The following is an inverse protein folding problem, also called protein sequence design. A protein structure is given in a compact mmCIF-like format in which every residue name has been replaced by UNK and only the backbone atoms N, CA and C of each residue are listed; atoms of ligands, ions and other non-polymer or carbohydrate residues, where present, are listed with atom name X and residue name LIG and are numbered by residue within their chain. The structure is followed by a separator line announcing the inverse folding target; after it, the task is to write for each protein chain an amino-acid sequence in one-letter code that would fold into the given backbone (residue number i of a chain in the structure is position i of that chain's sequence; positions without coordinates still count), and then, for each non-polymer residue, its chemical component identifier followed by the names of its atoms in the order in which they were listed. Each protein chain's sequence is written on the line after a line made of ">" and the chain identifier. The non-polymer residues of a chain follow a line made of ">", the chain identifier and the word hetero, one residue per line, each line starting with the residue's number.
data_IF_303532829040
#
_entry.id   IF_303532829040
#
_cell.length_a   1.000
_cell.length_b   1.000
_cell.length_c   1.000
_cell.angle_alpha   90.00
_cell.angle_beta   90.00
_cell.angle_gamma   90.00
#
_symmetry.space_group_name_H-M   'P 1'
#
loop_
_entity.id
_entity.type
_entity.pdbx_description
1 polymer ?
#
# COMPACT_ATOMS: atom_id res chain seq x y z
N UNK A 1 -9.90 -24.53 -9.04
CA UNK A 1 -9.75 -24.93 -8.13
C UNK A 1 -10.43 -23.17 -7.78
N UNK A 2 -11.64 -22.82 -7.29
CA UNK A 2 -12.03 -21.68 -7.45
C UNK A 2 -11.06 -20.88 -6.71
N UNK A 3 -10.37 -19.83 -7.60
CA UNK A 3 -9.26 -18.63 -7.02
C UNK A 3 -10.25 -17.36 -6.51
N UNK A 4 -10.12 -17.48 -4.52
CA UNK A 4 -10.89 -16.15 -4.12
C UNK A 4 -10.08 -14.87 -5.09
N UNK A 5 -11.19 -14.30 -5.13
CA UNK A 5 -11.25 -12.94 -6.34
C UNK A 5 -10.45 -12.03 -5.31
N UNK A 6 -10.75 -11.69 -3.88
CA UNK A 6 -9.96 -10.40 -3.25
C UNK A 6 -8.67 -11.20 -3.25
N UNK A 7 -8.06 -12.47 -2.58
CA UNK A 7 -6.64 -13.18 -2.84
C UNK A 7 -5.57 -12.94 -3.92
N UNK A 8 -6.40 -13.14 -5.12
CA UNK A 8 -6.53 -13.15 -6.35
C UNK A 8 -5.80 -11.45 -6.62
N UNK A 9 -6.80 -10.83 -6.60
CA UNK A 9 -6.25 -9.49 -6.82
C UNK A 9 -5.47 -8.59 -5.80
N UNK A 10 -5.54 -9.28 -4.57
CA UNK A 10 -4.41 -8.75 -3.57
C UNK A 10 -3.08 -8.85 -4.71
N UNK A 11 -2.79 -9.93 -4.88
CA UNK A 11 -1.34 -10.98 -5.26
C UNK A 11 -0.81 -9.48 -6.67
N UNK A 12 -2.09 -9.48 -7.24
CA UNK A 12 -1.72 -8.38 -8.37
C UNK A 12 -1.00 -6.91 -8.14
N UNK A 13 -2.09 -6.94 -6.95
CA UNK A 13 -1.71 -5.42 -6.87
C UNK A 13 -0.32 -5.75 -6.06
N UNK A 14 -0.02 -6.74 -4.94
CA UNK A 14 1.78 -7.04 -4.24
C UNK A 14 2.81 -6.65 -5.64
N UNK A 15 2.33 -7.46 -6.66
CA UNK A 15 3.01 -7.54 -8.04
C UNK A 15 3.40 -5.91 -8.59
N UNK A 16 2.15 -5.69 -8.33
CA UNK A 16 2.70 -4.34 -9.07
C UNK A 16 3.21 -3.55 -8.44
N UNK A 17 3.65 -3.49 -6.64
CA UNK A 17 4.15 -2.55 -5.70
C UNK A 17 5.81 -3.21 -6.18
N UNK A 18 5.89 -4.38 -6.15
CA UNK A 18 7.20 -5.31 -6.67
C UNK A 18 7.75 -4.75 -8.44
N UNK A 19 7.16 -4.34 -9.27
CA UNK A 19 7.60 -3.97 -10.13
C UNK A 19 7.77 -2.26 -10.28
N UNK A 20 6.57 -1.67 -9.60
CA UNK A 20 7.40 0.23 -9.75
C UNK A 20 8.53 0.13 -9.03
N UNK A 21 9.08 -0.43 -8.19
CA UNK A 21 10.95 -0.50 -7.34
C UNK A 21 11.47 -1.18 -8.35
N UNK A 22 11.13 -1.88 -9.71
CA UNK A 22 12.17 -2.78 -10.54
C UNK A 22 12.60 -2.05 -11.71
N UNK A 23 14.08 -1.66 -12.25
CA UNK A 23 14.62 -1.39 -12.85
C UNK A 23 14.96 0.12 -13.11
N UNK A 24 15.91 0.19 -14.21
CA UNK A 24 16.41 1.37 -14.39
C UNK A 24 16.09 2.66 -14.97
N UNK A 25 15.07 2.44 -15.80
CA UNK A 25 13.68 3.35 -16.53
C UNK A 25 12.41 2.95 -16.61
N UNK A 26 12.39 3.54 -15.68
CA UNK A 26 10.52 3.47 -15.68
C UNK A 26 9.82 4.42 -14.73
N UNK A 27 8.71 4.62 -14.98
CA UNK A 27 7.17 5.49 -14.47
C UNK A 27 7.35 4.97 -13.04
N UNK A 28 7.67 6.20 -11.80
CA UNK A 28 7.39 6.34 -10.69
C UNK A 28 5.97 6.78 -10.88
N UNK A 29 5.21 5.47 -9.80
CA UNK A 29 3.92 6.01 -9.95
C UNK A 29 3.70 6.29 -8.31
N UNK A 30 3.94 5.04 -7.93
CA UNK A 30 3.83 4.69 -6.37
C UNK A 30 4.62 4.32 -5.31
N UNK A 31 5.90 4.80 -5.35
CA UNK A 31 7.41 4.19 -4.91
C UNK A 31 7.33 4.35 -3.09
N UNK A 32 7.59 4.12 -2.99
CA UNK A 32 8.20 4.38 -1.23
C UNK A 32 6.99 3.87 -0.61
N UNK A 33 7.28 3.55 0.79
CA UNK A 33 6.56 2.85 1.97
C UNK A 33 5.22 3.98 1.44
N UNK A 34 5.29 5.33 1.70
CA UNK A 34 3.58 5.74 2.18
C UNK A 34 2.93 5.99 1.28
N UNK A 35 3.20 6.32 0.05
CA UNK A 35 2.67 6.06 -1.65
C UNK A 35 1.77 4.85 -2.03
N UNK A 36 2.87 3.31 -1.69
CA UNK A 36 2.08 2.50 -1.28
C UNK A 36 1.14 1.75 -0.67
N UNK A 37 1.15 2.19 0.77
CA UNK A 37 0.16 2.08 1.69
C UNK A 37 -1.05 2.70 1.05
N UNK A 38 -0.94 3.56 0.51
CA UNK A 38 -2.52 4.72 0.00
C UNK A 38 -2.53 3.89 -1.17
N UNK A 39 -1.87 3.47 -2.27
CA UNK A 39 -2.60 2.49 -3.16
C UNK A 39 -3.27 1.48 -2.79
N UNK A 40 -2.63 0.62 -2.17
CA UNK A 40 -3.33 -0.78 -1.78
C UNK A 40 -4.45 -0.58 -0.87
N UNK A 41 -4.39 0.75 0.00
CA UNK A 41 -5.50 0.69 0.87
C UNK A 41 -7.24 1.24 -0.13
N UNK A 42 -6.59 1.93 -1.13
CA UNK A 42 -7.54 2.26 -2.54
C UNK A 42 -7.87 1.06 -3.08
N UNK A 43 -7.17 0.06 -3.40
CA UNK A 43 -7.50 -0.90 -4.44
C UNK A 43 -8.54 -2.16 -3.30
N UNK A 44 -7.90 -2.10 -1.87
CA UNK A 44 -8.79 -2.54 -1.16
C UNK A 44 -10.02 -2.32 -0.88
N UNK A 45 -9.97 -0.97 -0.73
CA UNK A 45 -11.51 0.03 -0.46
C UNK A 45 -12.76 -0.63 -1.85
N UNK A 46 -11.96 -0.19 -2.73
CA UNK A 46 -12.56 -0.47 -4.07
C UNK A 46 -13.35 -2.20 -4.02
N UNK A 47 -12.39 -3.08 -4.21
CA UNK A 47 -12.72 -4.51 -3.77
C UNK A 47 -14.18 -4.66 -3.02
N UNK A 48 -13.82 -4.11 -1.74
CA UNK A 48 -14.67 -4.13 -0.22
C UNK A 48 -15.97 -3.46 -0.76
N UNK A 49 -15.90 -2.53 -1.10
CA UNK A 49 -17.42 -1.62 -1.53
C UNK A 49 -18.01 -2.27 -2.83
N UNK A 50 -17.19 -2.85 -3.66
CA UNK A 50 -18.14 -3.87 -4.76
C UNK A 50 -18.59 -5.28 -4.38
N UNK A 51 -17.70 -5.43 -3.61
CA UNK A 51 -18.33 -7.09 -3.48
C UNK A 51 -19.92 -6.11 -2.07
N UNK A 52 -19.58 -5.44 -1.81
CA UNK A 52 -20.78 -4.68 -0.05
C UNK A 52 -21.51 -4.69 -1.05
N UNK A 53 -21.38 -4.28 -1.87
CA UNK A 53 -23.02 -3.36 -2.67
C UNK A 53 -23.98 -4.41 -3.25
N UNK A 54 -23.50 -5.67 -3.47
CA UNK A 54 -24.11 -6.47 -4.28
C UNK A 54 -24.58 -7.56 -2.79
N UNK A 55 -23.79 -7.96 -2.56
CA UNK A 55 -23.71 -8.78 -1.00
C UNK A 55 -23.98 -8.44 0.42
N UNK A 56 -24.32 -7.20 0.38
CA UNK A 56 -24.62 -6.39 1.53
C UNK A 56 -24.61 -6.71 2.97
N UNK A 57 -23.23 -7.45 3.14
CA UNK A 57 -22.69 -8.16 4.00
C UNK A 57 -22.49 -7.03 5.33
N UNK A 58 -21.46 -6.02 4.96
CA UNK A 58 -20.93 -4.82 5.82
C UNK A 58 -21.11 -3.54 5.20
N UNK A 59 -21.31 -2.38 6.50
CA UNK A 59 -21.12 -1.08 6.04
C UNK A 59 -20.22 -0.62 5.44
N UNK A 60 -19.95 -0.27 4.09
CA UNK A 60 -19.51 0.34 3.20
C UNK A 60 -18.20 1.35 3.57
N UNK A 61 -16.97 1.12 3.16
CA UNK A 61 -16.82 2.34 3.14
C UNK A 61 -17.18 3.93 2.80
N UNK A 62 -17.37 3.82 1.21
CA UNK A 62 -18.61 5.19 0.96
C UNK A 62 -19.59 5.23 1.48
N UNK A 63 -20.34 6.26 1.61
CA UNK A 63 -21.72 6.72 2.13
C UNK A 63 -22.61 6.89 0.97
N UNK A 64 -23.73 6.03 0.61
CA UNK A 64 -24.39 6.25 -0.46
C UNK A 64 -24.05 5.83 -1.57
N UNK A 65 -23.49 4.17 -1.51
CA UNK A 65 -23.55 3.67 -3.05
C UNK A 65 -24.79 3.34 -3.96
N UNK A 66 -24.84 3.72 -5.25
CA UNK A 66 -26.14 2.63 -5.59
C UNK A 66 -26.33 1.51 -5.24
N UNK A 67 -27.82 1.35 -5.72
CA UNK A 67 -28.44 0.37 -5.36
C UNK A 67 -27.79 -0.71 -6.73
N UNK A 68 -27.52 -2.12 -6.28
CA UNK A 68 -26.72 -2.94 -7.13
C UNK A 68 -28.41 -4.09 -7.03
N UNK A 69 -28.18 -5.00 -8.39
CA UNK A 69 -29.05 -6.35 -7.94
C UNK A 69 -28.27 -7.56 -7.14
N UNK A 70 -28.74 -7.89 -6.28
CA UNK A 70 -28.20 -9.18 -5.65
C UNK A 70 -28.00 -10.60 -6.46
N UNK A 71 -28.54 -10.66 -7.58
CA UNK A 71 -27.77 -11.32 -8.99
C UNK A 71 -26.26 -11.29 -9.70
N UNK A 72 -26.09 -9.91 -9.43
CA UNK A 72 -24.95 -9.66 -9.90
C UNK A 72 -23.36 -10.37 -9.74
N UNK A 73 -22.28 -11.12 -10.26
CA UNK A 73 -21.58 -11.43 -9.57
C UNK A 73 -20.60 -10.88 -8.86
N UNK A 74 -19.89 -11.52 -7.67
CA UNK A 74 -19.61 -10.49 -6.62
C UNK A 74 -17.86 -10.71 -7.58
N UNK A 75 -17.51 -11.46 -8.03
CA UNK A 75 -16.15 -11.87 -8.80
C UNK A 75 -16.15 -10.94 -9.08
N UNK A 76 -16.67 -10.76 -9.98
CA UNK A 76 -16.09 -9.65 -11.56
C UNK A 76 -16.24 -8.35 -10.80
N UNK A 77 -17.50 -8.00 -10.16
CA UNK A 77 -17.01 -6.68 -9.55
C UNK A 77 -16.09 -6.33 -8.72
N UNK A 78 -15.73 -7.29 -8.02
CA UNK A 78 -14.10 -7.09 -7.16
C UNK A 78 -12.89 -7.22 -8.44
N UNK A 79 -12.93 -8.16 -9.25
CA UNK A 79 -12.31 -7.96 -10.20
C UNK A 79 -11.72 -6.70 -11.00
N UNK A 80 -13.00 -5.97 -11.33
CA UNK A 80 -12.84 -5.00 -12.00
C UNK A 80 -13.10 -3.62 -11.19
N UNK A 81 -13.26 -4.01 -10.30
CA UNK A 81 -12.49 -2.25 -8.75
C UNK A 81 -11.09 -3.11 -9.19
N UNK A 82 -10.76 -3.61 -8.73
CA UNK A 82 -9.15 -4.07 -8.59
C UNK A 82 -8.59 -3.67 -9.63
N UNK A 83 -8.95 -3.75 -10.92
CA UNK A 83 -8.62 -3.25 -12.26
C UNK A 83 -8.50 -1.90 -12.04
N UNK A 84 -9.69 -1.80 -11.93
CA UNK A 84 -10.04 0.11 -12.39
C UNK A 84 -8.64 0.78 -11.80
N UNK A 85 -8.87 0.65 -10.16
CA UNK A 85 -8.28 1.63 -9.89
C UNK A 85 -6.77 0.98 -9.64
N UNK A 86 -5.86 -0.22 -10.08
CA UNK A 86 -5.02 -0.37 -10.42
C UNK A 86 -4.61 0.02 -12.18
N UNK A 87 -5.03 0.38 -12.86
CA UNK A 87 -4.57 1.10 -14.02
C UNK A 87 -4.40 2.88 -13.72
N UNK A 88 -5.35 3.22 -12.84
CA UNK A 88 -5.75 4.48 -12.52
C UNK A 88 -4.24 4.78 -11.66
N UNK A 89 -3.79 3.92 -10.47
CA UNK A 89 -2.44 3.89 -9.83
C UNK A 89 -0.90 3.65 -9.88
N UNK A 90 -1.17 3.05 -11.42
CA UNK A 90 -0.45 2.24 -11.76
C UNK A 90 0.16 2.50 -13.36
N UNK A 91 -0.10 3.22 -13.84
CA UNK A 91 -0.18 3.68 -15.47
C UNK A 91 0.70 2.95 -16.44
N UNK A 92 1.54 2.76 -15.83
CA UNK A 92 2.81 1.66 -16.31
C UNK A 92 2.68 0.20 -16.80
N UNK A 93 1.59 -0.08 -16.06
CA UNK A 93 1.84 -1.58 -15.77
C UNK A 93 0.17 -2.22 -16.07
N UNK A 94 -0.26 -0.76 -16.90
CA UNK A 94 -1.66 -1.20 -17.60
C UNK A 94 -1.99 -2.85 -18.35
N UNK A 95 -0.82 -2.90 -19.43
CA UNK A 95 -0.90 -4.53 -20.08
C UNK A 95 -1.35 -5.20 -19.12
N UNK A 96 -0.12 -5.04 -18.45
CA UNK A 96 0.29 -6.80 -17.42
C UNK A 96 -1.73 -6.67 -16.67
N UNK A 97 -2.45 -5.81 -15.86
CA UNK A 97 -3.71 -5.41 -15.25
C UNK A 97 -4.62 -6.06 -16.33
N UNK A 98 -4.72 -6.06 -17.86
CA UNK A 98 -5.61 -6.23 -18.67
C UNK A 98 -5.09 -7.65 -18.60
N UNK A 99 -3.70 -8.04 -18.95
CA UNK A 99 -4.23 -9.61 -19.27
C UNK A 99 -4.38 -10.70 -17.66
N UNK A 100 -4.21 -9.81 -16.60
CA UNK A 100 -5.13 -10.67 -15.35
C UNK A 100 -6.56 -10.55 -15.47
N UNK A 101 -6.74 -9.23 -15.58
CA UNK A 101 -8.23 -9.18 -15.82
C UNK A 101 -9.14 -10.35 -16.49
N UNK A 102 -8.76 -10.63 -18.07
CA UNK A 102 -9.10 -10.94 -18.96
C UNK A 102 -8.79 -12.86 -18.12
N UNK A 103 -7.86 -12.75 -17.65
CA UNK A 103 -7.47 -14.37 -17.32
C UNK A 103 -8.67 -14.76 -16.16
N UNK A 104 -9.20 -13.59 -15.10
CA UNK A 104 -9.62 -13.88 -14.36
C UNK A 104 -11.24 -14.17 -14.79
N UNK A 105 -11.67 -13.23 -15.36
CA UNK A 105 -13.02 -13.44 -15.74
C UNK A 105 -13.33 -14.90 -16.82
N UNK A 106 -12.12 -14.99 -17.87
CA UNK A 106 -12.67 -15.79 -18.28
C UNK A 106 -12.71 -17.50 -17.47
N UNK A 107 -12.64 -17.72 -16.03
CA UNK A 107 -12.34 -18.42 -15.21
C UNK A 107 -14.30 -18.04 -14.89
N UNK A 108 -15.15 -17.20 -14.83
CA UNK A 108 -16.46 -17.00 -14.10
C UNK A 108 -17.66 -17.59 -15.35
N UNK A 109 -18.40 -17.39 -14.79
CA UNK A 109 -19.63 -18.19 -16.05
C UNK A 109 -20.05 -16.47 -16.82
N UNK A 110 -20.04 -16.78 -17.97
CA UNK A 110 -20.66 -15.60 -18.72
C UNK A 110 -21.95 -15.16 -18.87
N UNK A 111 -22.16 -14.45 -18.86
CA UNK A 111 -23.41 -13.65 -19.32
C UNK A 111 -24.15 -12.48 -18.85
N UNK A 112 -25.68 -12.17 -18.16
CA UNK A 112 -25.93 -11.01 -17.50
C UNK A 112 -25.05 -10.41 -15.88
N UNK A 113 -25.32 -11.54 -14.98
CA UNK A 113 -24.53 -11.69 -13.35
C UNK A 113 -22.91 -11.03 -13.75
N UNK A 114 -22.21 -11.35 -15.01
CA UNK A 114 -20.97 -11.18 -15.05
C UNK A 114 -20.75 -9.60 -15.15
N UNK A 115 -21.36 -9.53 -16.41
CA UNK A 115 -21.50 -8.37 -16.95
C UNK A 115 -21.74 -7.10 -16.43
N UNK A 116 -22.96 -7.19 -15.31
CA UNK A 116 -23.36 -6.84 -14.76
C UNK A 116 -22.58 -6.16 -13.09
N UNK A 117 -21.75 -7.66 -12.98
CA UNK A 117 -20.70 -7.71 -11.96
C UNK A 117 -19.77 -6.17 -12.50
N UNK A 118 -19.00 -6.46 -14.06
CA UNK A 118 -18.22 -5.89 -14.24
C UNK A 118 -18.67 -4.44 -14.12
N UNK A 119 -20.11 -4.00 -14.61
CA UNK A 119 -20.67 -2.31 -14.85
C UNK A 119 -20.28 -1.76 -13.24
N UNK A 120 -20.46 -2.59 -12.12
CA UNK A 120 -20.59 -2.28 -10.96
C UNK A 120 -18.88 -2.19 -10.12
N UNK A 121 -18.30 -2.61 -10.37
CA UNK A 121 -16.78 -2.69 -9.96
C UNK A 121 -16.25 -1.72 -10.98
N UNK A 122 -16.58 -1.20 -12.14
CA UNK A 122 -15.91 0.19 -12.95
C UNK A 122 -16.57 1.11 -12.16
N UNK A 123 -17.84 0.92 -11.87
CA UNK A 123 -19.00 2.51 -11.36
C UNK A 123 -17.67 2.42 -9.40
N UNK A 124 -17.75 1.48 -8.98
CA UNK A 124 -16.87 1.51 -7.37
C UNK A 124 -15.90 2.10 -7.75
N UNK A 125 -14.86 1.23 -8.43
CA UNK A 125 -13.46 1.55 -8.52
C UNK A 125 -13.06 3.25 -9.16
N UNK A 126 -14.29 3.62 -9.72
CA UNK A 126 -14.35 5.24 -10.05
C UNK A 126 -14.46 6.25 -8.88
N UNK A 127 -15.63 5.43 -7.83
CA UNK A 127 -16.23 6.77 -7.28
C UNK A 127 -15.09 6.44 -6.14
N UNK A 128 -14.05 5.30 -5.68
CA UNK A 128 -13.10 5.21 -4.56
C UNK A 128 -12.14 6.49 -5.32
N UNK A 129 -11.77 5.77 -6.27
CA UNK A 129 -10.91 7.12 -6.98
C UNK A 129 -10.92 8.72 -6.65
N UNK A 130 -12.01 8.74 -6.76
CA UNK A 130 -12.99 10.18 -6.97
C UNK A 130 -12.85 10.78 -5.64
N UNK A 131 -13.14 9.90 -4.49
CA UNK A 131 -13.33 10.02 -3.30
C UNK A 131 -11.76 10.37 -2.28
N UNK A 132 -10.77 9.87 -3.26
CA UNK A 132 -9.57 9.56 -2.86
C UNK A 132 -8.35 10.84 -3.63
N UNK A 133 -9.94 11.20 -4.94
CA UNK A 133 -9.02 12.52 -5.40
C UNK A 133 -8.27 14.11 -4.75
N UNK A 134 -7.62 14.84 -4.64
CA UNK A 134 -7.24 15.65 -4.04
C UNK A 134 -6.78 15.27 -2.43
N UNK A 135 -6.67 14.27 -2.08
CA UNK A 135 -7.02 14.12 -0.57
C UNK A 135 -5.23 14.53 -0.27
N UNK A 136 -4.43 15.56 -0.54
CA UNK A 136 -3.33 15.78 -0.53
C UNK A 136 -1.84 15.10 -0.77
N UNK A 137 -2.21 13.85 -0.98
CA UNK A 137 -1.11 13.18 -1.99
C UNK A 137 -0.39 13.30 -2.57
N UNK A 138 -0.34 14.13 -3.66
CA UNK A 138 0.13 14.80 -4.27
C UNK A 138 0.67 16.50 -4.63
N UNK A 139 0.29 17.19 -3.37
CA UNK A 139 0.53 18.19 -2.57
C UNK A 139 2.25 18.14 -3.07
N UNK A 140 2.96 19.22 -2.99
CA UNK A 140 4.27 19.36 -3.03
C UNK A 140 5.09 19.03 -1.71
N UNK A 141 5.86 17.79 -2.32
CA UNK A 141 6.73 17.29 -0.84
C UNK A 141 7.94 17.88 -0.71
N UNK A 142 8.35 18.76 -0.26
CA UNK A 142 9.55 20.12 -0.26
C UNK A 142 10.07 19.70 1.15
N UNK A 143 11.12 20.20 1.40
CA UNK A 143 11.65 19.67 2.68
C UNK A 143 13.10 20.66 2.41
N UNK A 144 14.28 21.57 2.80
CA UNK A 144 15.21 21.81 3.03
C UNK A 144 15.99 21.66 4.71
N UNK A 145 16.76 21.35 4.66
CA UNK A 145 17.70 20.67 5.65
C UNK A 145 17.97 22.31 6.29
N UNK A 146 18.08 22.16 7.34
CA UNK A 146 18.69 23.83 7.91
C UNK A 146 20.00 23.27 8.34
N UNK A 147 20.74 22.64 8.34
CA UNK A 147 21.85 22.13 9.03
C UNK A 147 22.34 21.80 10.70
N UNK A 148 21.00 22.17 11.44
CA UNK A 148 21.09 22.32 12.89
C UNK A 148 21.34 20.73 13.56
N UNK A 149 22.08 21.12 14.33
CA UNK A 149 21.75 19.31 15.39
C UNK A 149 20.87 19.50 15.41
N UNK A 150 20.34 17.96 15.64
CA UNK A 150 18.69 17.53 15.49
C UNK A 150 17.75 17.36 14.70
N UNK A 151 17.89 18.31 13.61
CA UNK A 151 16.82 18.31 12.90
C UNK A 151 17.68 16.85 11.54
N UNK A 152 16.48 16.81 10.78
CA UNK A 152 16.70 15.92 9.42
C UNK A 152 17.73 16.53 8.63
N UNK A 153 18.44 15.82 8.51
CA UNK A 153 19.54 16.24 7.47
C UNK A 153 20.65 15.38 6.20
N UNK A 154 20.52 15.72 4.65
CA UNK A 154 20.91 14.91 3.80
C UNK A 154 22.11 13.89 4.70
N UNK A 155 21.96 13.01 4.11
CA UNK A 155 22.95 11.38 4.12
C UNK A 155 24.15 11.80 4.00
N UNK A 156 25.03 11.72 5.06
CA UNK A 156 26.84 11.47 3.83
C UNK A 156 26.79 10.92 3.15
N UNK A 157 26.19 9.89 2.97
CA UNK A 157 26.63 8.67 2.21
C UNK A 157 25.77 8.49 0.67
N UNK A 158 24.76 9.23 1.06
CA UNK A 158 23.77 9.07 0.01
C UNK A 158 23.41 10.72 -0.41
N UNK A 159 24.08 11.76 -0.87
CA UNK A 159 23.49 13.36 -0.53
C UNK A 159 22.47 13.50 -1.67
N UNK A 160 22.39 12.70 -2.71
CA UNK A 160 21.12 12.83 -3.69
C UNK A 160 19.87 11.83 -3.61
N UNK A 161 20.05 11.40 -2.23
CA UNK A 161 18.58 10.56 -2.23
C UNK A 161 17.25 11.48 -1.64
N UNK A 162 17.17 12.37 -1.63
CA UNK A 162 16.32 13.52 -1.38
C UNK A 162 15.73 13.01 -0.20
N UNK A 163 14.52 13.66 0.18
CA UNK A 163 13.52 13.80 1.64
C UNK A 163 12.01 12.88 1.06
N UNK A 164 12.12 11.65 1.28
CA UNK A 164 10.86 10.81 0.79
C UNK A 164 9.31 11.83 1.92
N UNK A 165 8.89 12.45 1.16
CA UNK A 165 7.64 12.38 1.31
C UNK A 165 7.03 13.64 2.99
N UNK A 166 8.30 14.30 2.87
CA UNK A 166 8.19 15.19 3.98
C UNK A 166 6.93 15.62 4.66
N UNK A 167 5.70 16.19 3.68
CA UNK A 167 4.36 16.18 3.91
C UNK A 167 3.31 15.75 4.51
N UNK A 168 3.76 14.10 4.51
CA UNK A 168 2.89 12.72 3.84
C UNK A 168 1.64 12.83 5.67
N UNK A 169 1.95 13.66 6.23
CA UNK A 169 1.23 13.55 7.76
C UNK A 169 0.03 14.52 7.22
N UNK A 170 -0.28 15.73 6.49
CA UNK A 170 -0.99 16.42 5.85
C UNK A 170 -2.03 15.35 4.80
N UNK A 171 -1.47 14.28 4.29
CA UNK A 171 -2.89 13.64 3.84
C UNK A 171 -3.90 13.20 4.25
N UNK A 172 -5.01 13.05 3.40
CA UNK A 172 -6.43 13.44 4.44
C UNK A 172 -6.42 11.74 4.84
N UNK A 173 -6.71 11.19 6.40
CA UNK A 173 -6.75 10.15 6.58
C UNK A 173 -7.79 9.53 5.69
N UNK A 174 -7.82 7.75 5.91
CA UNK A 174 -8.71 6.89 5.03
C UNK A 174 -10.19 6.91 6.45
N UNK A 175 -9.44 6.41 7.48
CA UNK A 175 -10.56 6.02 8.71
C UNK A 175 -10.39 6.55 10.21
N UNK A 176 -9.59 7.60 10.46
CA UNK A 176 -9.26 8.47 12.00
C UNK A 176 -9.60 9.66 11.57
N UNK A 177 -10.21 10.55 12.55
CA UNK A 177 -10.65 11.74 12.07
C UNK A 177 -9.54 12.81 12.20
N UNK A 178 -8.38 12.52 13.66
CA UNK A 178 -7.62 13.33 13.27
C UNK A 178 -6.35 12.46 13.77
N UNK A 179 -4.86 12.74 13.09
CA UNK A 179 -3.66 12.03 13.24
C UNK A 179 -3.27 12.54 14.39
N UNK A 180 -3.10 13.24 14.86
CA UNK A 180 -2.40 14.14 15.97
C UNK A 180 -2.94 13.10 17.26
N UNK A 181 -3.35 11.99 17.45
CA UNK A 181 -3.97 11.75 18.31
C UNK A 181 -3.41 10.32 18.58
N UNK A 182 -3.04 10.07 17.71
CA UNK A 182 -1.74 8.81 17.54
C UNK A 182 -0.56 9.19 17.37
N UNK A 183 -0.31 10.60 17.46
CA UNK A 183 0.95 10.71 17.67
C UNK A 183 1.95 10.55 18.67
N UNK A 184 3.63 9.71 18.64
CA UNK A 184 4.73 9.51 19.50
C UNK A 184 4.36 10.71 20.18
N UNK A 185 5.69 10.82 21.24
CA UNK A 185 6.22 11.63 22.33
C UNK A 185 7.02 12.18 21.51
N UNK A 186 7.52 13.00 21.59
CA UNK A 186 8.68 13.83 21.50
C UNK A 186 10.00 13.07 21.74
N UNK A 187 11.28 12.73 21.25
CA UNK A 187 12.19 11.70 21.22
C UNK A 187 13.10 12.82 22.23
N UNK A 188 14.17 11.80 22.77
CA UNK A 188 14.62 12.56 23.94
C UNK A 188 15.66 13.41 23.77
N UNK A 189 16.13 14.51 24.52
CA UNK A 189 16.62 15.99 24.59
C UNK A 189 18.28 15.16 23.96
N UNK A 190 18.93 16.06 23.02
CA UNK A 190 19.31 16.09 22.51
C UNK A 190 21.23 15.53 23.32
N UNK A 191 20.82 16.41 24.73
CA UNK A 191 22.00 16.33 25.62
C UNK A 191 21.59 15.92 26.46
N UNK A 192 20.51 15.16 26.63
CA UNK A 192 20.41 13.93 27.57
C UNK A 192 20.73 12.65 28.12
N UNK A 193 21.31 11.90 28.93
CA UNK A 193 21.59 10.45 28.90
C UNK A 193 20.40 9.65 28.01
N UNK A 194 19.38 9.99 27.67
CA UNK A 194 18.63 9.03 27.32
C UNK A 194 18.97 8.87 25.89
N UNK A 195 19.07 10.29 25.18
CA UNK A 195 19.75 10.24 23.77
C UNK A 195 21.17 10.03 23.74
N UNK A 196 22.16 9.83 24.63
CA UNK A 196 23.28 9.15 24.66
C UNK A 196 23.18 7.54 24.21
N UNK A 197 22.33 6.72 25.53
CA UNK A 197 22.24 5.86 25.84
C UNK A 197 21.35 5.25 24.31
N UNK A 198 20.46 5.57 23.62
CA UNK A 198 19.94 5.55 22.29
C UNK A 198 20.93 5.14 21.36
N UNK A 199 21.82 6.44 21.07
CA UNK A 199 22.81 6.61 20.45
C UNK A 199 24.21 5.62 20.40
N UNK A 200 24.47 5.47 21.36
CA UNK A 200 25.65 4.04 21.53
C UNK A 200 24.65 3.30 21.42
N UNK A 201 23.72 2.45 21.72
CA UNK A 201 22.81 1.15 20.99
C UNK A 201 22.66 1.00 19.80
N UNK A 202 22.46 2.11 18.84
CA UNK A 202 22.46 2.39 17.54
C UNK A 202 23.95 2.04 16.76
N UNK A 203 24.98 3.40 16.95
CA UNK A 203 26.59 3.42 16.93
C UNK A 203 26.94 1.26 16.93
N UNK A 204 26.60 0.69 18.56
CA UNK A 204 27.28 -0.39 18.39
C UNK A 204 26.63 -1.48 18.09
N UNK A 205 25.18 -1.62 17.74
CA UNK A 205 24.51 -2.88 17.28
C UNK A 205 24.37 -2.44 16.07
N UNK A 206 23.76 -1.30 15.11
CA UNK A 206 23.93 -0.99 13.69
C UNK A 206 24.83 -1.01 12.82
N UNK A 207 26.23 -0.84 13.71
CA UNK A 207 26.87 -0.53 12.31
C UNK A 207 27.07 -1.59 11.92
N UNK A 208 27.43 -1.31 10.21
CA UNK A 208 27.65 -2.68 9.03
C UNK A 208 28.75 -3.84 9.68
N UNK A 209 29.52 -3.28 10.20
CA UNK A 209 30.47 -4.59 10.68
C UNK A 209 30.50 -5.05 12.08
N UNK A 210 29.54 -4.41 12.88
CA UNK A 210 29.06 -4.66 14.07
C UNK A 210 29.79 -5.99 14.96
N UNK A 211 30.41 -5.78 15.97
CA UNK A 211 30.68 -6.77 16.88
C UNK A 211 29.87 -7.58 18.09
N UNK A 212 28.91 -6.88 18.47
CA UNK A 212 27.98 -6.84 19.16
C UNK A 212 26.72 -7.03 18.73
N UNK A 213 26.08 -6.97 17.59
CA UNK A 213 24.86 -7.72 17.07
C UNK A 213 25.36 -9.10 17.14
N UNK A 214 23.84 -9.79 17.69
CA UNK A 214 24.05 -11.39 17.19
C UNK A 214 23.64 -11.47 15.96
N UNK A 215 24.14 -12.43 15.58
CA UNK A 215 23.43 -13.57 13.99
C UNK A 215 21.76 -13.27 13.98
N UNK A 216 21.47 -13.79 14.94
CA UNK A 216 19.80 -13.37 15.25
C UNK A 216 19.27 -12.07 15.31
N UNK A 217 19.62 -11.35 15.72
CA UNK A 217 19.16 -9.47 15.45
C UNK A 217 19.86 -9.64 14.26
N UNK A 218 20.77 -9.99 13.26
CA UNK A 218 21.14 -9.36 11.85
C UNK A 218 19.56 -10.27 10.94
N UNK A 219 19.49 -11.33 11.58
CA UNK A 219 18.50 -11.73 10.42
C UNK A 219 17.31 -11.04 10.49
N UNK A 220 16.74 -10.62 11.88
CA UNK A 220 15.52 -10.01 12.32
C UNK A 220 15.46 -8.62 11.60
N UNK A 221 16.57 -8.16 11.58
CA UNK A 221 17.03 -7.30 10.92
C UNK A 221 16.57 -6.78 9.57
N UNK A 222 17.02 -8.06 8.60
CA UNK A 222 16.63 -8.19 7.40
C UNK A 222 15.24 -8.58 6.98
N UNK A 223 14.77 -9.46 7.63
CA UNK A 223 13.53 -9.89 7.62
C UNK A 223 12.71 -8.80 7.36
N UNK A 224 12.38 -7.91 8.16
CA UNK A 224 11.68 -7.01 8.23
C UNK A 224 12.08 -5.70 7.03
N UNK A 225 13.15 -5.65 6.58
CA UNK A 225 13.50 -4.46 5.16
C UNK A 225 12.64 -4.10 5.18
N UNK A 226 12.53 -4.84 3.90
CA UNK A 226 11.52 -4.27 2.31
C UNK A 226 12.02 -2.86 2.33
N UNK A 227 13.10 -2.31 2.32
CA UNK A 227 13.49 -0.80 1.84
C UNK A 227 13.46 -0.60 0.34
N UNK A 228 12.43 -0.94 -0.34
CA UNK A 228 12.20 -0.68 -2.12
C UNK A 228 12.88 -1.08 -2.75
N UNK A 229 13.55 -2.48 -2.40
CA UNK A 229 14.90 -2.95 -3.52
C UNK A 229 14.05 -3.35 -4.62
N UNK A 230 14.80 -3.85 -5.54
CA UNK A 230 14.17 -4.30 -6.81
C UNK A 230 13.59 -5.66 -6.87
N UNK A 231 12.41 -6.06 -7.56
CA UNK A 231 11.88 -7.06 -7.34
C UNK A 231 11.18 -7.06 -5.71
N UNK A 232 11.32 -6.83 -4.72
CA UNK A 232 11.08 -6.95 -3.51
C UNK A 232 9.76 -5.82 -3.22
N UNK A 233 10.10 -4.48 -3.29
CA UNK A 233 8.91 -3.65 -3.33
C UNK A 233 8.96 -2.97 -1.48
N UNK A 234 7.97 -2.50 -0.73
CA UNK A 234 8.26 -1.96 0.39
C UNK A 234 7.63 -2.43 1.78
N UNK A 235 7.93 -2.12 2.79
CA UNK A 235 6.81 -2.82 3.96
C UNK A 235 6.19 -3.18 3.95
N UNK A 236 4.98 -2.34 3.26
CA UNK A 236 3.03 -2.62 3.12
C UNK A 236 3.37 -3.81 2.58
N UNK A 237 3.84 -4.20 1.46
CA UNK A 237 4.36 -5.31 0.75
C UNK A 237 4.11 -6.73 1.88
N UNK A 238 5.33 -6.97 2.17
CA UNK A 238 5.45 -7.76 3.12
C UNK A 238 4.33 -8.12 3.89
N UNK A 239 3.86 -6.95 5.22
CA UNK A 239 2.85 -6.72 5.76
C UNK A 239 1.30 -7.69 4.91
N UNK A 240 1.21 -7.39 4.09
CA UNK A 240 0.11 -7.74 3.27
C UNK A 240 0.37 -9.37 2.96
N UNK A 241 1.54 -9.83 2.65
CA UNK A 241 2.48 -10.94 2.25
C UNK A 241 1.58 -11.71 3.59
N UNK A 242 2.45 -11.72 5.13
CA UNK A 242 2.26 -11.61 6.10
C UNK A 242 0.01 -11.82 6.56
N UNK A 243 -0.12 -11.02 6.31
CA UNK A 243 -2.50 -11.07 6.37
C UNK A 243 -2.55 -12.25 5.44
N UNK A 244 -2.26 -12.36 4.14
CA UNK A 244 -2.39 -13.55 3.88
C UNK A 244 -2.42 -14.52 3.87
N UNK A 245 -1.24 -15.23 4.15
CA UNK A 245 -0.92 -16.66 5.36
C UNK A 245 -1.90 -16.81 6.35
N UNK A 246 -2.37 -15.54 7.39
CA UNK A 246 -2.99 -15.92 7.99
C UNK A 246 -4.13 -16.28 7.67
N UNK A 247 -4.66 -15.12 6.85
CA UNK A 247 -6.26 -15.29 6.16
C UNK A 247 -6.64 -17.02 5.34
N UNK A 248 -5.48 -17.50 4.89
CA UNK A 248 -5.40 -18.69 4.38
C UNK A 248 -5.33 -19.73 5.37
N UNK A 249 -4.53 -19.88 6.43
CA UNK A 249 -4.43 -20.11 7.65
C UNK A 249 -5.57 -20.71 8.71
N UNK A 250 -5.88 -19.40 8.94
CA UNK A 250 -8.07 -19.22 9.41
C UNK A 250 -8.76 -19.55 8.49
N UNK A 251 -9.50 -20.26 7.24
CA UNK A 251 -9.92 -20.26 6.31
C UNK A 251 -11.08 -19.40 6.00
N UNK A 252 -10.60 -18.32 6.35
CA UNK A 252 -11.64 -17.00 6.71
C UNK A 252 -12.24 -16.65 5.31
N UNK A 253 -11.99 -17.59 4.29
CA UNK A 253 -12.06 -17.61 3.00
C UNK A 253 -12.22 -18.45 2.12
#
# INVERSE_FOLDING_TARGET
>A
MNTDAILFWNNVALNAVANDHTGAAQKINQRGPTRTARALAIVHAAMFDAFNVIARAFTPYLKNLPPASGTASKEAAIAQAAFTTLVALYPGQTNTFYTELNNFLNTLPTGSPCNEGIAIGTDIGKRILAARNNDGSDAPMTYQPGGLPGLHDLDPLNPDQGFLTPRWGLVKPFVVPNIIDFRSPAPPELMSAAYADSFNDVKSNGAKNSTTRTPDQTEIGIFWAYDGAQKIGTPPRLYNQNIREVAMLQKII
#
